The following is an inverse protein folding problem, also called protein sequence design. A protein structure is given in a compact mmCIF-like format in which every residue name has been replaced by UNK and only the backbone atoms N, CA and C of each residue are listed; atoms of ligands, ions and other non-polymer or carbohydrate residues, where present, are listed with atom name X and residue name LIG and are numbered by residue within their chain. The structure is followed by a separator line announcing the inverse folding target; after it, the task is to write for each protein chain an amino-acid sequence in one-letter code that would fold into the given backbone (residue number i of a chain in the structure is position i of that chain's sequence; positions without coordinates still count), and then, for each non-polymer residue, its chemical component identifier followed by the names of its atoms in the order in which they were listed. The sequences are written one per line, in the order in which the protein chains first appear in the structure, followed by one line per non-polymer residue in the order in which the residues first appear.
data_IF_285050161643
#
_entry.id   IF_285050161643
#
_cell.length_a   1.000
_cell.length_b   1.000
_cell.length_c   1.000
_cell.angle_alpha   90.00
_cell.angle_beta   90.00
_cell.angle_gamma   90.00
#
_symmetry.space_group_name_H-M   'P 1'
#
loop_
_entity.id
_entity.type
_entity.pdbx_description
1 polymer ?
#
# COMPACT_ATOMS: atom_id res chain seq x y z
N UNK A 1 13.80 3.07 5.94
CA UNK A 1 12.28 2.70 5.56
C UNK A 1 11.57 2.89 6.93
N UNK A 2 10.38 3.76 7.61
CA UNK A 2 10.08 4.22 8.08
C UNK A 2 8.57 3.80 8.43
N UNK A 3 7.81 2.83 9.30
CA UNK A 3 6.40 2.28 9.39
C UNK A 3 5.65 3.55 10.08
N UNK A 4 5.02 4.50 9.46
CA UNK A 4 4.03 4.92 10.02
C UNK A 4 2.91 4.97 10.87
N UNK A 5 2.19 4.07 10.23
CA UNK A 5 1.13 2.93 11.07
C UNK A 5 1.17 1.59 9.55
N UNK A 6 0.69 0.99 10.24
CA UNK A 6 0.05 -0.37 9.36
C UNK A 6 -0.50 -1.52 10.20
N UNK A 7 -1.57 -1.52 10.97
CA UNK A 7 -1.89 -2.13 11.62
C UNK A 7 -3.90 -1.94 11.92
N UNK A 8 -4.69 -2.51 12.50
CA UNK A 8 -6.14 -2.40 12.92
C UNK A 8 -5.89 -1.23 14.26
N UNK A 9 -5.18 -0.46 14.67
CA UNK A 9 -5.06 -0.18 16.01
C UNK A 9 -5.63 1.08 16.38
N UNK A 10 -5.94 0.51 17.56
CA UNK A 10 -6.50 1.87 18.96
C UNK A 10 -5.10 2.73 19.11
N UNK A 11 -5.75 3.85 19.53
CA UNK A 11 -4.80 4.86 19.83
C UNK A 11 -3.79 4.13 20.95
N UNK A 12 -2.55 4.16 21.03
CA UNK A 12 -1.25 3.66 21.70
C UNK A 12 -1.00 2.03 21.80
N UNK A 13 -1.23 1.73 20.40
CA UNK A 13 -0.60 0.34 20.33
C UNK A 13 0.37 0.24 19.36
N UNK A 14 1.36 -0.54 19.64
CA UNK A 14 2.48 -0.38 18.61
C UNK A 14 2.12 -1.50 17.14
N UNK A 15 2.54 -0.38 15.69
CA UNK A 15 2.66 -1.31 14.48
C UNK A 15 2.62 -2.49 14.04
N UNK A 16 2.32 -2.86 14.13
CA UNK A 16 2.49 -4.58 13.34
C UNK A 16 4.05 -4.47 12.43
N UNK A 17 4.38 -6.07 12.55
CA UNK A 17 5.47 -5.95 11.73
C UNK A 17 5.33 -6.11 9.94
N UNK A 18 6.39 -5.47 9.41
CA UNK A 18 6.75 -5.68 8.18
C UNK A 18 5.74 -6.97 7.39
N UNK A 19 6.20 -8.20 8.23
CA UNK A 19 6.29 -9.54 7.56
C UNK A 19 4.86 -9.53 7.70
N UNK A 20 4.11 -9.24 9.02
CA UNK A 20 1.80 -9.43 9.35
C UNK A 20 1.63 -8.21 7.92
N UNK A 21 2.12 -6.90 7.75
CA UNK A 21 1.54 -6.60 7.04
C UNK A 21 1.80 -7.04 5.29
N UNK A 22 2.58 -7.54 4.96
CA UNK A 22 2.57 -8.25 3.73
C UNK A 22 1.76 -9.65 3.77
N UNK A 23 1.64 -10.17 5.12
CA UNK A 23 0.36 -11.51 5.21
C UNK A 23 -0.61 -10.79 4.78
N UNK A 24 -1.03 -9.42 5.27
CA UNK A 24 -2.42 -8.80 5.06
C UNK A 24 -2.18 -8.51 3.72
N UNK A 25 -2.19 -7.99 3.25
CA UNK A 25 -1.36 -7.61 1.78
C UNK A 25 -1.70 -9.23 0.76
N UNK A 26 -1.68 -10.52 0.94
CA UNK A 26 -1.39 -11.38 0.55
C UNK A 26 -3.34 -12.23 0.45
N UNK A 27 -3.66 -11.74 1.71
CA UNK A 27 -4.74 -12.24 1.92
C UNK A 27 -6.12 -12.07 1.75
N UNK A 28 -5.92 -10.44 1.90
CA UNK A 28 -6.95 -9.42 1.81
C UNK A 28 -7.16 -8.28 1.09
N UNK A 29 -8.26 -7.92 -0.30
CA UNK A 29 -8.40 -7.20 -0.99
C UNK A 29 -7.97 -6.10 -0.50
N UNK A 30 -7.26 -5.40 -1.38
CA UNK A 30 -6.77 -3.74 -0.95
C UNK A 30 -7.99 -2.94 -1.24
N UNK A 31 -8.64 -1.98 -1.01
CA UNK A 31 -9.49 -1.58 -1.18
C UNK A 31 -9.23 -0.07 -1.86
N UNK A 32 -9.21 -0.45 -3.68
CA UNK A 32 -8.07 -0.07 -4.66
C UNK A 32 -8.97 1.69 -5.27
N UNK A 33 -10.32 1.92 -4.39
CA UNK A 33 -10.60 3.45 -4.54
C UNK A 33 -10.13 4.64 -3.44
N UNK A 34 -10.18 4.05 -2.10
CA UNK A 34 -9.61 4.54 -1.41
C UNK A 34 -7.58 4.76 -1.81
N UNK A 35 -7.51 3.53 -2.31
CA UNK A 35 -5.11 4.12 -2.60
C UNK A 35 -5.90 5.13 -3.68
N UNK A 36 -6.78 5.32 -4.64
CA UNK A 36 -6.74 6.41 -5.64
C UNK A 36 -6.52 7.74 -5.72
N UNK A 37 -6.98 7.81 -4.51
CA UNK A 37 -6.83 9.32 -3.79
C UNK A 37 -5.81 10.00 -3.47
N UNK A 38 -4.34 9.49 -3.26
CA UNK A 38 -3.46 9.64 -2.56
C UNK A 38 -2.09 9.81 -3.06
N UNK A 39 -2.53 9.73 -4.81
CA UNK A 39 -1.07 9.59 -5.92
C UNK A 39 -0.57 8.45 -6.06
N UNK A 40 -0.67 7.74 -5.26
CA UNK A 40 0.25 6.23 -5.77
C UNK A 40 -0.74 5.33 -6.83
N UNK A 41 -1.79 5.64 -6.96
CA UNK A 41 -2.50 4.69 -8.17
C UNK A 41 -3.82 5.70 -8.95
N UNK A 42 -3.38 6.34 -9.42
CA UNK A 42 -4.35 7.20 -10.67
C UNK A 42 -4.47 6.48 -11.67
N UNK A 43 -5.65 5.92 -11.40
CA UNK A 43 -6.60 5.22 -12.46
C UNK A 43 -6.78 6.12 -13.69
N UNK A 44 -6.17 6.58 -14.23
CA UNK A 44 -6.44 7.81 -15.57
C UNK A 44 -6.33 7.21 -16.73
N UNK A 45 -7.28 5.87 -17.26
CA UNK A 45 -7.62 5.70 -18.21
C UNK A 45 -6.13 5.55 -19.20
N UNK A 46 -5.27 4.83 -19.41
CA UNK A 46 -4.38 4.88 -20.32
C UNK A 46 -2.97 4.22 -19.87
N UNK A 47 -2.74 3.96 -18.66
CA UNK A 47 -1.62 3.41 -18.27
C UNK A 47 -1.41 2.36 -17.26
N UNK A 48 -0.75 1.14 -17.06
CA UNK A 48 -0.90 0.25 -16.45
C UNK A 48 0.00 0.53 -15.19
N UNK A 49 0.56 0.96 -14.53
CA UNK A 49 1.81 1.12 -13.26
C UNK A 49 1.71 2.38 -12.43
N UNK A 50 2.14 1.88 -11.30
CA UNK A 50 2.14 2.74 -9.95
C UNK A 50 3.00 4.03 -10.28
N UNK A 51 2.23 5.44 -9.92
CA UNK A 51 3.17 6.43 -10.00
C UNK A 51 4.14 6.46 -8.40
N UNK A 52 5.30 6.24 -8.68
CA UNK A 52 6.05 6.86 -7.57
C UNK A 52 6.68 8.35 -7.45
N UNK A 53 5.66 8.90 -6.28
CA UNK A 53 6.24 10.17 -5.95
C UNK A 53 7.66 10.13 -5.44
N UNK A 54 8.59 10.24 -6.34
CA UNK A 54 9.43 11.05 -5.84
C UNK A 54 9.20 12.51 -4.82
N UNK A 55 9.65 12.64 -3.78
CA UNK A 55 10.17 14.09 -3.36
C UNK A 55 11.40 14.66 -3.37
N UNK A 56 11.87 15.27 -3.87
CA UNK A 56 13.52 15.43 -4.40
C UNK A 56 14.91 15.02 -3.60
N UNK A 57 14.29 14.09 -2.82
CA UNK A 57 15.31 12.98 -2.60
C UNK A 57 15.27 11.40 -2.22
N UNK A 58 14.65 11.30 -3.28
CA UNK A 58 14.37 9.64 -3.56
C UNK A 58 13.19 9.28 -2.42
N UNK A 59 12.46 9.59 -1.63
CA UNK A 59 11.92 9.57 -0.72
C UNK A 59 10.34 8.78 -1.08
N UNK A 60 9.88 8.07 -1.44
CA UNK A 60 8.62 7.18 -1.40
C UNK A 60 7.35 7.24 -0.24
N UNK A 61 6.39 7.00 -0.27
CA UNK A 61 5.37 7.25 0.42
C UNK A 61 4.24 6.06 0.02
N UNK A 62 4.11 4.56 1.26
CA UNK A 62 3.12 3.55 0.53
C UNK A 62 1.97 3.72 1.53
N UNK A 63 0.86 4.64 1.13
CA UNK A 63 -0.27 4.08 1.65
C UNK A 63 -1.43 3.10 1.65
N UNK A 64 -2.64 2.74 2.25
CA UNK A 64 -3.28 1.98 2.13
C UNK A 64 -4.52 1.72 3.31
N UNK A 65 -5.23 0.60 2.34
CA UNK A 65 -6.63 0.36 3.54
C UNK A 65 -7.03 -1.07 2.46
N UNK A 66 -7.93 -1.69 3.32
CA UNK A 66 -8.07 -2.89 2.99
C UNK A 66 -9.61 -2.68 2.88
N UNK A 67 -10.29 -3.78 1.46
CA UNK A 67 -11.75 -3.65 1.67
C UNK A 67 -12.72 -3.95 2.89
N UNK A 68 -12.36 -5.61 3.20
CA UNK A 68 -13.46 -5.99 3.99
C UNK A 68 -12.52 -5.63 5.33
N UNK A 69 -12.03 -5.17 5.68
CA UNK A 69 -11.43 -4.85 7.24
C UNK A 69 -10.97 -3.22 7.33
N UNK A 70 -10.98 -3.26 8.61
CA UNK A 70 -10.04 -2.03 8.57
C UNK A 70 -8.88 -1.77 9.23
N UNK A 71 -8.17 -2.07 8.47
CA UNK A 71 -6.97 -2.16 8.72
C UNK A 71 -5.88 -0.94 7.75
N UNK A 72 -5.44 0.49 8.61
CA UNK A 72 -4.65 1.24 7.71
C UNK A 72 -2.90 0.81 7.55
N UNK A 73 -2.70 1.23 6.20
CA UNK A 73 -0.97 1.67 6.62
C UNK A 73 -0.39 2.42 5.64
N UNK A 74 0.62 2.94 6.32
CA UNK A 74 1.25 4.35 5.82
C UNK A 74 3.12 3.91 5.88
N UNK A 75 3.64 4.17 4.98
CA UNK A 75 5.08 3.65 4.79
C UNK A 75 5.47 4.84 4.35
N UNK A 76 7.07 5.02 5.07
CA UNK A 76 8.24 6.00 4.26
C UNK A 76 9.41 5.21 4.03
N UNK A 77 10.16 5.20 2.63
CA UNK A 77 11.13 4.83 2.51
C UNK A 77 11.61 5.47 1.19
N UNK A 78 12.88 4.61 0.99
CA UNK A 78 13.25 4.43 -0.37
C UNK A 78 12.89 3.65 -1.35
N UNK A 79 12.20 3.82 -2.93
CA UNK A 79 11.89 3.01 -3.54
C UNK A 79 12.20 1.83 -3.79
N UNK A 80 13.30 1.51 -3.56
CA UNK A 80 14.17 -0.03 -3.50
C UNK A 80 13.95 -0.66 -2.16
N UNK A 81 13.54 -0.10 -0.68
CA UNK A 81 13.26 -0.30 0.49
C UNK A 81 11.89 -1.10 0.39
N UNK A 82 11.06 0.01 -0.48
CA UNK A 82 9.50 -0.57 -0.46
C UNK A 82 9.15 -1.44 -1.52
N UNK A 83 10.05 -1.52 -2.49
CA UNK A 83 9.49 -1.99 -3.94
C UNK A 83 9.25 -3.51 -3.47
N UNK A 84 9.58 -4.50 -2.56
CA UNK A 84 8.57 -5.91 -1.84
C UNK A 84 7.37 -5.43 -2.00
N UNK A 85 7.13 -4.26 -0.99
CA UNK A 85 5.59 -3.95 -0.55
C UNK A 85 4.59 -3.74 -1.75
N UNK A 86 5.30 -2.61 -2.41
CA UNK A 86 4.86 -2.18 -3.79
C UNK A 86 4.33 -3.38 -5.09
N UNK A 87 5.15 -4.21 -5.03
CA UNK A 87 5.09 -5.48 -5.89
C UNK A 87 4.11 -6.36 -5.26
N UNK A 88 3.92 -6.48 -3.87
CA UNK A 88 2.71 -7.23 -3.07
C UNK A 88 1.51 -6.38 -3.59
N UNK A 89 1.57 -5.21 -3.29
CA UNK A 89 0.55 -4.38 -3.50
C UNK A 89 -0.36 -4.34 -5.04
N UNK A 90 0.83 -4.18 -6.09
CA UNK A 90 0.38 -4.62 -7.36
C UNK A 90 -0.12 -6.02 -7.92
N UNK A 91 0.64 -6.66 -7.25
CA UNK A 91 -0.30 -8.57 -7.83
C UNK A 91 -1.76 -8.59 -7.09
N UNK A 92 -1.89 -7.53 -6.09
CA UNK A 92 -2.83 -7.80 -4.88
C UNK A 92 -4.11 -7.27 -5.67
N UNK A 93 -3.96 -5.58 -6.30
CA UNK A 93 -4.72 -5.23 -7.23
C UNK A 93 -4.90 -5.93 -8.20
N UNK A 94 -4.24 -6.67 -9.29
CA UNK A 94 -4.01 -7.66 -10.62
C UNK A 94 -5.17 -8.74 -10.15
N UNK A 95 -5.09 -9.49 -8.87
CA UNK A 95 -5.88 -10.30 -8.14
C UNK A 95 -7.46 -9.69 -8.15
N UNK A 96 -7.37 -8.79 -7.53
CA UNK A 96 -9.01 -8.16 -7.49
C UNK A 96 -9.46 -7.93 -9.04
N UNK A 97 -8.91 -7.35 -10.33
CA UNK A 97 -9.30 -7.42 -11.28
C UNK A 97 -9.60 -8.82 -12.69
N UNK A 98 -8.86 -9.80 -12.10
CA UNK A 98 -9.28 -10.89 -12.58
C UNK A 98 -10.32 -11.82 -11.91
N UNK A 99 -10.64 -11.45 -10.99
CA UNK A 99 -12.05 -12.39 -9.71
C UNK A 99 -13.29 -10.90 -10.39
N UNK A 100 -13.50 -10.34 -11.21
CA UNK A 100 -14.67 -9.65 -11.88
C UNK A 100 -14.76 -10.05 -13.54
#
# INVERSE_FOLDING_TARGET
MEIISNGSKWAGEENDSLDKLIEMIKIHPLDIYTFGAFGFCSFNNNHEGCDIHSVGDQTVWVHGNFLCISYVFNLRGTYDELRPIIREIENNIKRNFQTK
#
